data_IF_392790467649
#
_entry.id   IF_392790467649
#
_cell.length_a   1.000
_cell.length_b   1.000
_cell.length_c   1.000
_cell.angle_alpha   90.00
_cell.angle_beta   90.00
_cell.angle_gamma   90.00
#
_symmetry.space_group_name_H-M   'P 1'
#
loop_
_entity.id
_entity.type
_entity.pdbx_description
1 polymer ?
#
# COMPACT_ATOMS: atom_id res chain seq x y z
N UNK A 1 -15.54 21.32 36.08
CA UNK A 1 -14.76 21.16 35.09
C UNK A 1 -13.65 20.39 34.65
N UNK A 2 -13.88 19.05 34.65
CA UNK A 2 -12.70 17.70 34.22
C UNK A 2 -12.19 18.17 33.16
N UNK A 3 -10.39 18.32 33.55
CA UNK A 3 -9.67 18.31 32.40
C UNK A 3 -10.18 17.11 31.48
N UNK A 4 -10.53 17.19 30.34
CA UNK A 4 -10.33 15.93 29.29
C UNK A 4 -9.01 15.15 29.15
N UNK A 5 -8.36 14.50 29.52
CA UNK A 5 -7.46 13.77 29.63
C UNK A 5 -6.73 13.61 27.61
N UNK A 6 -6.63 14.24 27.24
CA UNK A 6 -5.45 13.86 26.35
C UNK A 6 -5.04 12.99 25.98
N UNK A 7 -5.74 11.65 25.70
CA UNK A 7 -5.13 10.33 25.17
C UNK A 7 -4.29 10.90 24.07
N UNK A 8 -3.08 10.80 24.29
CA UNK A 8 -2.20 11.14 22.68
C UNK A 8 -2.14 9.43 22.40
N UNK A 9 -3.11 9.41 21.65
CA UNK A 9 -3.50 8.03 20.57
C UNK A 9 -2.62 8.31 19.75
N UNK A 10 -1.58 7.48 18.46
CA UNK A 10 -1.07 7.58 17.76
C UNK A 10 -2.69 7.73 16.95
N UNK A 11 -2.29 8.49 15.32
CA UNK A 11 -3.54 8.83 14.67
C UNK A 11 -3.02 8.29 13.21
N UNK A 12 -4.08 7.69 12.36
CA UNK A 12 -3.87 7.62 11.31
C UNK A 12 -4.08 8.57 9.53
N UNK A 13 -5.19 9.32 10.15
CA UNK A 13 -5.52 10.62 9.34
C UNK A 13 -4.56 11.69 9.39
N UNK A 14 -4.28 12.60 9.04
CA UNK A 14 -4.18 14.36 9.56
C UNK A 14 -4.56 14.98 8.72
N UNK A 15 -4.97 15.82 9.51
CA UNK A 15 -6.24 16.60 8.86
C UNK A 15 -7.38 16.90 8.35
N UNK A 16 -7.19 17.00 6.85
CA UNK A 16 -8.41 16.37 6.22
C UNK A 16 -7.72 14.69 5.51
N UNK A 17 -9.09 14.24 4.97
CA UNK A 17 -8.41 13.05 4.52
C UNK A 17 -8.06 13.18 2.90
N UNK A 18 -7.54 13.23 2.56
CA UNK A 18 -6.69 13.36 1.67
C UNK A 18 -6.58 12.28 0.15
N UNK A 19 -7.09 11.10 0.65
CA UNK A 19 -7.28 10.06 -0.19
C UNK A 19 -8.63 10.09 -1.42
N UNK A 20 -7.77 9.62 -2.54
CA UNK A 20 -8.74 9.66 -3.93
C UNK A 20 -8.91 8.61 -4.47
N UNK A 21 -9.85 8.31 -5.12
CA UNK A 21 -9.89 7.39 -5.97
C UNK A 21 -8.93 6.98 -7.21
N UNK A 22 -8.53 5.93 -7.48
CA UNK A 22 -8.11 6.28 -8.93
C UNK A 22 -8.59 6.73 -10.47
N UNK A 23 -9.69 6.70 -9.97
CA UNK A 23 -10.38 7.45 -11.74
C UNK A 23 -10.40 9.07 -11.07
N UNK A 24 -10.20 9.35 -9.98
CA UNK A 24 -10.22 11.17 -9.52
C UNK A 24 -9.02 11.56 -9.47
N UNK A 25 -8.21 10.32 -9.39
CA UNK A 25 -6.46 11.48 -9.47
C UNK A 25 -5.75 11.73 -10.87
N UNK A 26 -4.92 12.51 -10.71
CA UNK A 26 -3.93 12.75 -11.93
C UNK A 26 -3.79 12.14 -13.15
N UNK A 27 -3.17 12.39 -14.16
CA UNK A 27 -3.15 10.87 -15.33
C UNK A 27 -1.90 10.43 -14.85
N UNK A 28 -0.32 11.36 -14.44
CA UNK A 28 0.94 10.75 -13.58
C UNK A 28 0.42 9.72 -12.48
N UNK A 29 -0.39 10.28 -11.84
CA UNK A 29 -0.68 9.49 -10.79
C UNK A 29 -1.56 8.09 -11.08
N UNK A 30 -2.00 7.71 -12.35
CA UNK A 30 -2.73 7.12 -12.83
C UNK A 30 -1.81 5.79 -13.66
N UNK A 31 -1.01 7.18 -14.40
CA UNK A 31 0.60 5.50 -14.85
C UNK A 31 1.51 5.22 -13.41
N UNK A 32 1.56 6.19 -12.24
CA UNK A 32 2.31 5.25 -11.07
C UNK A 32 1.30 3.81 -10.23
N UNK A 33 -0.31 4.08 -10.74
CA UNK A 33 -0.93 3.28 -9.63
C UNK A 33 -0.99 1.96 -10.96
N UNK A 34 -1.27 2.52 -11.55
CA UNK A 34 -0.80 0.91 -12.51
C UNK A 34 0.40 -0.61 -12.10
N UNK A 35 0.94 0.47 -11.73
CA UNK A 35 2.05 -0.81 -11.34
C UNK A 35 2.19 -1.00 -9.83
N UNK A 36 1.29 -0.73 -9.11
CA UNK A 36 0.94 -0.73 -7.79
C UNK A 36 0.16 -2.03 -7.77
N UNK A 37 0.53 -3.02 -6.85
CA UNK A 37 -0.07 -4.38 -6.27
C UNK A 37 -1.00 -4.48 -5.12
N UNK A 38 -1.83 -5.23 -5.29
CA UNK A 38 -2.67 -5.58 -3.68
C UNK A 38 -1.73 -6.95 -3.30
N UNK A 39 -2.11 -7.55 -2.23
CA UNK A 39 -1.90 -8.74 -1.79
C UNK A 39 -2.56 -9.94 -1.10
N UNK A 40 -3.07 -10.82 -1.66
CA UNK A 40 -4.38 -11.82 -1.29
C UNK A 40 -3.55 -12.93 -0.94
N UNK A 41 -4.44 -13.33 0.45
CA UNK A 41 -4.24 -15.18 0.10
C UNK A 41 -4.81 -15.66 -0.85
N UNK A 42 -3.93 -16.69 -1.26
CA UNK A 42 -4.38 -17.75 -2.06
C UNK A 42 -5.96 -18.42 -2.39
N UNK A 43 -6.16 -18.26 -0.88
CA UNK A 43 -7.65 -19.13 -1.50
C UNK A 43 -8.56 -17.91 -1.40
N UNK A 44 -8.45 -16.44 -1.46
CA UNK A 44 -9.31 -15.49 -1.82
C UNK A 44 -9.49 -15.15 -3.07
N UNK A 45 -8.35 -16.29 -4.17
CA UNK A 45 -8.09 -15.74 -5.04
C UNK A 45 -9.16 -16.78 -6.18
N UNK A 46 -10.15 -17.07 -6.40
CA UNK A 46 -10.31 -18.72 -7.64
C UNK A 46 -10.22 -18.20 -8.77
N UNK A 47 -9.26 -18.85 -9.60
CA UNK A 47 -8.81 -18.84 -11.00
C UNK A 47 -10.22 -19.21 -11.51
N UNK A 48 -11.29 -18.62 -12.53
CA UNK A 48 -12.23 -19.83 -13.23
C UNK A 48 -11.84 -19.21 -15.09
N UNK A 49 -10.43 -19.44 -15.27
CA UNK A 49 -10.21 -19.09 -16.80
C UNK A 49 -9.46 -18.28 -17.41
N UNK A 50 -9.91 -17.47 -17.72
CA UNK A 50 -9.86 -16.25 -18.34
C UNK A 50 -9.75 -15.27 -17.07
N UNK A 51 -10.78 -15.00 -16.63
CA UNK A 51 -11.15 -14.26 -15.36
C UNK A 51 -11.00 -14.75 -13.72
N UNK A 52 -10.17 -14.20 -12.77
CA UNK A 52 -9.95 -14.80 -11.13
C UNK A 52 -10.84 -14.01 -10.66
N UNK A 53 -11.78 -14.66 -10.11
CA UNK A 53 -12.57 -13.90 -8.76
C UNK A 53 -11.94 -13.47 -7.42
N UNK A 54 -12.04 -11.94 -6.97
CA UNK A 54 -11.51 -11.98 -5.69
C UNK A 54 -12.50 -12.19 -4.67
N UNK A 55 -12.25 -13.09 -3.69
CA UNK A 55 -13.36 -13.13 -2.23
C UNK A 55 -13.09 -11.97 -1.50
N UNK A 56 -14.32 -11.05 -1.44
CA UNK A 56 -14.42 -9.73 -1.13
C UNK A 56 -15.15 -9.84 0.12
N UNK A 57 -15.17 -8.54 1.17
CA UNK A 57 -16.04 -8.32 1.75
C UNK A 57 -16.37 -6.48 2.23
N UNK A 58 -17.75 -6.22 2.56
CA UNK A 58 -17.83 -4.85 2.65
C UNK A 58 -17.06 -4.29 3.74
N UNK A 59 -16.70 -3.37 3.38
CA UNK A 59 -16.05 -2.63 4.07
C UNK A 59 -16.65 -1.96 5.70
N UNK A 60 -17.30 -0.95 5.36
CA UNK A 60 -18.46 -0.65 6.57
C UNK A 60 -19.10 -1.90 7.25
N UNK A 61 -19.13 -3.45 7.19
CA UNK A 61 -19.94 -4.34 7.21
C UNK A 61 -18.74 -4.71 8.52
N UNK A 62 -17.64 -4.58 7.56
CA UNK A 62 -16.41 -6.08 8.01
C UNK A 62 -15.80 -5.56 9.74
N UNK A 63 -15.50 -4.26 9.36
CA UNK A 63 -15.11 -3.28 10.46
C UNK A 63 -16.33 -2.43 11.33
N UNK A 64 -17.41 -2.99 11.06
CA UNK A 64 -18.30 -2.13 12.03
C UNK A 64 -18.44 -0.65 11.81
N UNK A 65 -18.05 -0.26 10.83
CA UNK A 65 -18.32 1.30 10.65
C UNK A 65 -19.73 1.80 10.96
N UNK A 66 -20.03 3.06 11.48
CA UNK A 66 -20.58 3.95 11.73
C UNK A 66 -20.77 4.45 10.55
N UNK A 67 -22.09 4.57 10.14
CA UNK A 67 -22.82 5.35 8.69
C UNK A 67 -22.46 6.15 8.32
N UNK A 68 -22.34 6.77 7.47
CA UNK A 68 -21.70 8.07 6.30
C UNK A 68 -20.01 7.82 6.82
N UNK A 69 -19.01 7.48 7.10
CA UNK A 69 -17.65 6.69 7.00
C UNK A 69 -17.37 6.83 4.82
N UNK A 70 -16.36 7.56 5.00
CA UNK A 70 -15.80 7.49 3.08
C UNK A 70 -15.54 6.24 3.14
N UNK A 71 -15.98 5.74 2.08
CA UNK A 71 -15.52 3.90 1.39
C UNK A 71 -16.12 3.10 2.09
N UNK A 72 -16.85 3.12 2.77
CA UNK A 72 -17.82 1.77 4.26
C UNK A 72 -18.38 0.96 2.52
N UNK A 73 -18.90 1.52 1.67
CA UNK A 73 -19.71 0.67 0.78
C UNK A 73 -19.02 -0.14 -0.16
N UNK A 74 -17.69 0.31 0.18
CA UNK A 74 -16.31 -0.90 -0.89
C UNK A 74 -16.24 -1.84 -0.87
N UNK A 75 -15.52 -2.86 -1.58
CA UNK A 75 -14.86 -3.86 -1.21
C UNK A 75 -13.34 -3.93 -0.49
N UNK A 76 -13.64 -4.85 0.36
CA UNK A 76 -12.37 -5.19 0.78
C UNK A 76 -11.87 -6.39 0.83
N UNK A 77 -10.47 -6.69 0.75
CA UNK A 77 -10.17 -8.18 0.84
C UNK A 77 -8.15 -8.65 0.83
N UNK A 78 -7.54 -7.30 0.53
CA UNK A 78 -6.29 -7.20 0.32
C UNK A 78 -6.02 -7.23 1.42
N UNK A 79 -5.05 -8.20 1.76
CA UNK A 79 -4.31 -7.43 3.52
C UNK A 79 -3.07 -6.38 3.10
N UNK A 80 -2.03 -6.20 2.38
CA UNK A 80 -1.28 -5.67 1.98
C UNK A 80 -1.26 -5.03 0.59
N UNK A 81 -0.24 -4.03 0.54
CA UNK A 81 0.23 -3.21 -0.74
C UNK A 81 1.76 -3.88 -1.34
N UNK A 82 1.95 -3.42 -2.54
CA UNK A 82 3.32 -3.68 -2.94
C UNK A 82 3.68 -2.93 -4.45
N UNK A 83 4.90 -2.87 -4.86
CA UNK A 83 5.10 -2.06 -6.09
C UNK A 83 6.06 -2.93 -7.05
N UNK A 84 5.77 -2.56 -8.36
CA UNK A 84 6.71 -3.78 -9.42
C UNK A 84 7.62 -2.62 -9.70
N UNK A 85 9.24 -3.22 -9.36
CA UNK A 85 10.39 -2.34 -9.33
C UNK A 85 11.20 -2.86 -10.53
N UNK A 86 10.69 -4.59 -11.29
CA UNK A 86 11.06 -4.72 -12.13
C UNK A 86 10.68 -5.83 -12.48
N UNK A 87 10.96 -6.47 -13.76
CA UNK A 87 10.18 -7.33 -14.92
C UNK A 87 9.07 -8.36 -13.73
N UNK A 88 10.22 -8.41 -12.94
CA UNK A 88 9.27 -9.22 -12.04
C UNK A 88 9.46 -9.56 -10.64
N UNK A 89 10.36 -8.43 -10.39
CA UNK A 89 10.78 -7.75 -8.99
C UNK A 89 9.39 -7.11 -8.18
N UNK A 90 8.99 -6.97 -7.20
CA UNK A 90 7.94 -6.51 -6.75
C UNK A 90 8.24 -5.80 -4.93
N UNK A 91 8.58 -4.91 -4.58
CA UNK A 91 9.24 -4.22 -3.74
C UNK A 91 7.57 -3.74 -2.28
N UNK A 92 7.92 -4.45 -1.03
CA UNK A 92 6.88 -4.13 -0.34
C UNK A 92 7.23 -4.15 1.29
N UNK A 93 7.02 -4.44 2.30
CA UNK A 93 6.97 -4.70 3.50
C UNK A 93 7.17 -6.23 4.21
N UNK A 94 8.70 -6.13 5.19
CA UNK A 94 8.87 -7.60 5.66
C UNK A 94 8.15 -8.64 6.29
N UNK A 95 7.01 -7.58 6.78
CA UNK A 95 5.70 -7.93 7.81
C UNK A 95 4.45 -8.84 6.73
N UNK A 96 4.15 -8.54 5.45
CA UNK A 96 3.66 -8.68 4.60
C UNK A 96 4.17 -10.14 4.26
N UNK A 97 5.35 -10.60 3.90
CA UNK A 97 5.89 -11.87 3.81
C UNK A 97 6.53 -12.45 4.47
N UNK A 98 6.57 -12.97 5.57
CA UNK A 98 7.14 -13.50 6.78
C UNK A 98 7.70 -14.70 6.43
N UNK A 99 7.56 -15.49 5.48
CA UNK A 99 8.89 -16.30 4.95
C UNK A 99 8.36 -16.91 3.51
N UNK A 100 9.49 -18.06 3.15
CA UNK A 100 8.72 -18.13 2.21
C UNK A 100 7.32 -19.74 1.72
N UNK A 101 7.13 -19.81 2.49
CA UNK A 101 5.40 -20.37 2.96
C UNK A 101 4.17 -18.89 2.64
N UNK A 102 4.29 -17.99 3.23
CA UNK A 102 3.79 -17.26 3.49
C UNK A 102 4.13 -16.33 1.75
N UNK A 103 4.91 -16.39 1.22
CA UNK A 103 5.08 -16.27 0.16
C UNK A 103 4.64 -16.41 -1.27
N UNK A 104 4.94 -18.17 -0.96
CA UNK A 104 3.70 -19.36 -2.06
C UNK A 104 2.34 -18.99 -1.73
N UNK A 105 1.80 -18.61 -0.42
CA UNK A 105 0.28 -18.61 -0.45
C UNK A 105 -0.27 -16.92 -0.36
N UNK A 106 1.00 -16.27 -1.26
CA UNK A 106 0.55 -14.99 -1.61
C UNK A 106 0.43 -14.78 -3.06
N UNK A 107 -1.17 -14.06 -3.46
CA UNK A 107 -1.20 -13.49 -4.98
C UNK A 107 -1.03 -11.90 -4.87
N UNK A 108 -0.60 -11.60 -5.94
CA UNK A 108 -0.21 -10.45 -5.99
C UNK A 108 -1.46 -9.74 -7.35
N UNK A 109 -2.30 -9.12 -6.84
CA UNK A 109 -2.90 -8.47 -8.38
C UNK A 109 -3.01 -7.03 -8.27
N UNK A 110 -2.53 -7.39 -9.87
CA UNK A 110 -2.94 -5.00 -10.31
C UNK A 110 -3.98 -5.28 -10.57
N UNK A 111 -4.91 -3.59 -10.83
CA UNK A 111 -5.84 -3.57 -11.14
C UNK A 111 -7.13 -3.56 -10.45
N UNK A 112 -7.04 -3.76 -8.77
CA UNK A 112 -7.99 -3.98 -7.57
C UNK A 112 -8.33 -2.23 -7.93
N UNK A 113 -9.28 -1.68 -8.32
CA UNK A 113 -9.72 -0.14 -7.98
C UNK A 113 -11.05 -0.10 -8.61
N UNK A 114 -10.80 1.25 -8.20
CA UNK A 114 -12.63 2.50 -8.35
C UNK A 114 -12.62 2.52 -9.82
N UNK A 115 -13.30 2.30 -11.04
CA UNK A 115 -12.89 2.86 -12.41
C UNK A 115 -13.58 4.62 -12.57
N UNK A 116 -15.15 3.98 -11.89
CA UNK A 116 -15.64 5.48 -11.92
C UNK A 116 -16.77 5.35 -10.87
N UNK A 117 -17.28 6.44 -10.51
CA UNK A 117 -18.06 6.99 -9.34
C UNK A 117 -19.01 5.67 -9.13
N UNK A 118 -19.83 5.59 -7.79
CA UNK A 118 -20.53 4.85 -7.22
C UNK A 118 -20.35 3.25 -7.44
N UNK A 119 -18.83 2.79 -8.31
CA UNK A 119 -18.41 1.49 -8.06
C UNK A 119 -18.05 0.91 -6.80
N UNK A 120 -18.49 -0.15 -6.60
CA UNK A 120 -17.44 -0.41 -4.79
C UNK A 120 -16.21 -1.21 -5.03
N UNK A 121 -15.89 -1.35 -6.38
CA UNK A 121 -14.61 -1.70 -6.79
C UNK A 121 -14.37 -3.31 -7.40
N UNK A 122 -13.86 -3.34 -8.28
CA UNK A 122 -13.69 -5.03 -9.05
C UNK A 122 -13.43 -5.60 -8.57
N UNK A 123 -13.93 -6.78 -8.39
CA UNK A 123 -13.25 -8.07 -7.49
C UNK A 123 -13.14 -9.23 -9.05
N UNK A 124 -13.68 -9.18 -10.26
CA UNK A 124 -13.07 -9.60 -11.43
C UNK A 124 -11.99 -9.39 -11.77
N UNK A 125 -11.21 -10.19 -11.79
CA UNK A 125 -9.76 -9.41 -12.74
C UNK A 125 -9.59 -10.47 -13.28
N UNK A 126 -8.66 -9.96 -14.85
CA UNK A 126 -8.67 -10.65 -15.81
C UNK A 126 -6.82 -11.62 -14.99
N UNK A 127 -7.53 -13.23 -15.16
CA UNK A 127 -6.31 -13.97 -14.72
C UNK A 127 -4.83 -13.77 -15.07
N UNK A 128 -4.59 -12.93 -16.24
CA UNK A 128 -3.32 -12.43 -16.78
C UNK A 128 -2.82 -11.19 -15.58
N UNK A 129 -3.56 -10.62 -14.85
CA UNK A 129 -3.10 -9.67 -13.88
C UNK A 129 -3.08 -10.23 -12.60
N UNK A 130 -3.14 -11.75 -12.31
CA UNK A 130 -2.86 -12.29 -10.99
C UNK A 130 -1.80 -12.62 -10.96
N UNK A 131 -0.78 -12.66 -10.00
CA UNK A 131 0.82 -13.51 -9.95
C UNK A 131 0.83 -13.93 -8.72
N UNK A 132 1.88 -15.17 -8.77
CA UNK A 132 2.21 -15.43 -7.13
C UNK A 132 3.33 -15.31 -6.84
N UNK A 133 3.43 -14.43 -5.45
CA UNK A 133 4.93 -14.65 -5.31
C UNK A 133 6.03 -16.05 -5.24
N UNK A 134 6.67 -15.89 -5.95
CA UNK A 134 7.61 -17.39 -6.24
C UNK A 134 8.93 -17.15 -4.99
N UNK A 135 9.48 -16.41 -4.79
CA UNK A 135 10.33 -16.19 -3.72
C UNK A 135 11.03 -15.08 -3.32
N UNK A 136 10.93 -15.12 -1.67
CA UNK A 136 11.60 -13.60 -1.37
C UNK A 136 13.42 -13.01 -1.47
N UNK A 137 13.53 -12.92 -2.55
CA UNK A 137 14.85 -12.07 -2.70
C UNK A 137 15.99 -11.50 -1.96
N UNK A 138 14.66 -10.60 -1.14
CA UNK A 138 16.01 -9.78 0.02
C UNK A 138 14.84 -9.71 1.14
N UNK A 139 14.91 -9.88 2.16
CA UNK A 139 14.19 -9.19 3.66
C UNK A 139 14.83 -8.79 4.57
N UNK A 140 14.17 -7.61 5.36
CA UNK A 140 14.79 -7.64 6.32
C UNK A 140 13.95 -6.61 7.21
N UNK A 141 14.02 -7.00 8.17
CA UNK A 141 12.61 -7.04 9.26
C UNK A 141 13.46 -6.79 10.96
N UNK A 142 13.51 -5.64 11.34
CA UNK A 142 13.94 -5.32 12.52
C UNK A 142 12.58 -4.65 13.69
N UNK A 143 12.03 -5.96 14.55
CA UNK A 143 11.12 -5.19 15.46
C UNK A 143 11.53 -4.61 16.70
N UNK A 144 12.71 -4.55 16.84
CA UNK A 144 13.45 -4.38 18.53
C UNK A 144 14.31 -3.25 18.06
N UNK A 145 14.05 -2.31 18.81
CA UNK A 145 15.12 -1.32 18.97
C UNK A 145 16.58 -2.31 19.56
N UNK A 146 17.66 -2.16 18.63
CA UNK A 146 19.02 -3.12 18.60
C UNK A 146 19.73 -2.47 20.12
N UNK A 147 19.57 -1.73 20.66
CA UNK A 147 20.26 -1.24 21.85
C UNK A 147 18.98 -1.53 23.37
N UNK A 148 18.07 -1.47 22.92
CA UNK A 148 17.23 -1.30 24.42
C UNK A 148 16.65 -2.67 24.48
N UNK A 149 16.36 -3.37 23.35
CA UNK A 149 15.43 -4.50 23.20
C UNK A 149 13.66 -3.76 23.03
N UNK A 150 13.15 -2.93 23.31
CA UNK A 150 11.96 -2.44 23.67
C UNK A 150 11.51 -2.10 21.98
N UNK A 151 10.38 -2.87 21.89
CA UNK A 151 9.29 -2.47 20.52
C UNK A 151 9.43 -0.78 20.32
N UNK A 152 9.11 -0.21 19.47
CA UNK A 152 8.76 0.17 18.61
C UNK A 152 9.74 1.56 18.34
N UNK A 153 10.59 2.43 19.02
CA UNK A 153 11.04 3.78 19.12
C UNK A 153 12.05 4.13 18.00
N UNK A 154 12.75 2.63 17.87
CA UNK A 154 14.01 2.38 16.89
C UNK A 154 14.54 1.26 16.15
N UNK A 155 12.75 0.84 15.47
CA UNK A 155 12.69 -0.33 15.12
C UNK A 155 13.27 -0.25 13.53
N UNK A 156 14.11 -0.94 13.12
CA UNK A 156 14.95 -0.90 11.91
C UNK A 156 14.13 -0.80 10.85
N UNK A 157 14.96 -1.23 9.86
CA UNK A 157 14.39 -1.44 8.23
C UNK A 157 12.88 -2.63 7.88
N UNK A 158 12.12 -2.06 7.35
CA UNK A 158 10.69 -3.32 7.18
C UNK A 158 11.15 -3.26 5.86
N UNK A 159 11.14 -3.89 4.94
CA UNK A 159 11.20 -4.69 3.45
C UNK A 159 11.45 -5.52 3.14
N UNK A 160 10.51 -6.06 2.30
CA UNK A 160 11.18 -7.05 1.27
C UNK A 160 11.34 -7.09 -0.22
N UNK A 161 11.45 -7.85 -1.20
CA UNK A 161 11.86 -7.82 -2.43
C UNK A 161 11.29 -9.07 -2.95
N UNK A 162 10.49 -9.19 -3.24
CA UNK A 162 9.74 -10.56 -4.10
C UNK A 162 9.94 -10.81 -5.18
N UNK A 163 10.03 -12.19 -5.50
CA UNK A 163 10.03 -12.11 -7.18
C UNK A 163 8.99 -13.26 -7.68
N UNK A 164 7.97 -12.67 -8.49
CA UNK A 164 7.02 -13.19 -9.29
C UNK A 164 6.99 -14.53 -10.06
N UNK A 165 6.10 -15.07 -10.33
CA UNK A 165 5.94 -16.79 -11.17
C UNK A 165 5.99 -16.21 -12.58
N UNK A 166 6.06 -15.17 -13.00
CA UNK A 166 6.57 -14.68 -14.31
C UNK A 166 6.90 -13.51 -14.58
N UNK A 167 7.06 -13.09 -15.72
CA UNK A 167 7.43 -11.74 -16.26
C UNK A 167 6.06 -11.06 -16.25
N UNK A 168 6.03 -9.80 -15.73
CA UNK A 168 4.88 -8.66 -15.97
C UNK A 168 5.02 -7.75 -17.17
N UNK A 169 4.02 -8.32 -18.20
CA UNK A 169 4.12 -7.69 -19.61
C UNK A 169 3.21 -6.17 -19.93
N UNK A 170 1.95 -5.87 -18.97
CA UNK A 170 1.66 -4.62 -19.08
C UNK A 170 1.45 -3.77 -18.51
N UNK A 171 2.76 -3.89 -17.11
CA UNK A 171 2.80 -2.73 -16.61
C UNK A 171 4.18 -2.65 -16.58
N UNK A 172 4.52 -1.15 -16.29
CA UNK A 172 6.16 -0.67 -16.01
C UNK A 172 6.78 -0.44 -14.72
N UNK A 173 8.02 -0.99 -14.41
CA UNK A 173 8.54 -1.22 -13.35
C UNK A 173 8.75 0.55 -13.08
N UNK A 174 8.50 0.78 -11.69
CA UNK A 174 8.54 2.10 -11.13
C UNK A 174 9.91 2.55 -10.79
N UNK A 175 10.39 3.56 -10.96
CA UNK A 175 11.45 4.32 -11.04
C UNK A 175 11.55 4.27 -9.38
N UNK A 176 13.17 4.36 -9.04
CA UNK A 176 13.40 4.62 -7.52
C UNK A 176 14.25 5.24 -7.78
N UNK A 177 14.71 5.84 -6.28
CA UNK A 177 15.26 7.14 -6.33
C UNK A 177 16.99 6.42 -5.45
N UNK A 178 17.88 6.34 -6.26
CA UNK A 178 19.14 6.06 -6.06
C UNK A 178 20.15 7.04 -5.38
N UNK A 179 19.62 8.46 -5.54
CA UNK A 179 20.41 9.28 -4.76
C UNK A 179 19.85 10.18 -3.71
N UNK A 180 20.39 11.43 -3.28
CA UNK A 180 19.81 11.94 -1.69
C UNK A 180 18.84 11.89 -1.15
N UNK A 181 18.54 11.52 -0.03
CA UNK A 181 17.38 11.37 0.94
C UNK A 181 16.50 12.31 0.87
N UNK A 182 15.42 12.36 1.28
CA UNK A 182 14.64 13.67 1.21
C UNK A 182 14.85 14.32 2.58
N UNK A 183 14.54 15.67 2.70
CA UNK A 183 14.63 16.32 3.91
C UNK A 183 13.32 16.71 4.01
N UNK A 184 13.05 16.81 6.09
CA UNK A 184 11.54 17.39 6.41
C UNK A 184 11.08 18.40 5.44
N UNK A 185 9.89 18.71 5.23
CA UNK A 185 9.11 19.50 4.52
C UNK A 185 9.42 19.44 2.99
N UNK A 186 9.70 17.71 2.44
CA UNK A 186 10.00 17.87 0.95
C UNK A 186 8.37 16.84 0.63
N UNK A 187 7.56 17.42 -0.10
CA UNK A 187 6.31 16.71 -0.26
C UNK A 187 6.25 15.03 -0.61
N UNK A 188 5.97 14.83 -0.19
CA UNK A 188 5.69 13.13 -0.44
C UNK A 188 4.11 12.46 -1.22
N UNK A 189 3.41 11.60 -1.51
CA UNK A 189 2.30 11.25 -1.78
C UNK A 189 2.57 9.08 -1.79
N UNK A 190 1.52 8.49 -1.53
CA UNK A 190 1.27 7.01 -1.15
C UNK A 190 0.62 6.35 -2.20
N UNK A 191 0.41 5.84 -2.61
CA UNK A 191 -0.54 4.42 -3.61
C UNK A 191 -0.51 3.54 -3.10
N UNK A 192 -1.28 2.66 -2.85
CA UNK A 192 -1.86 1.78 -2.21
C UNK A 192 -3.33 0.92 -2.07
N UNK A 193 -3.38 0.36 -0.77
CA UNK A 193 -4.93 -0.46 -0.38
C UNK A 193 -4.78 -0.72 0.79
N UNK A 194 -5.74 1.06 1.33
CA UNK A 194 -5.63 0.98 2.49
C UNK A 194 -6.67 0.04 3.61
N UNK A 195 -6.61 -0.88 4.66
CA UNK A 195 -7.53 -1.61 4.78
C UNK A 195 -8.25 -2.71 3.99
N UNK A 196 -7.16 -3.17 2.83
CA UNK A 196 -7.87 -4.02 1.75
C UNK A 196 -8.60 -3.36 0.82
N UNK A 197 -8.99 -2.18 0.88
CA UNK A 197 -10.16 -1.44 -0.13
C UNK A 197 -9.33 -1.29 -1.23
N UNK A 198 -10.28 -1.02 -2.49
CA UNK A 198 -9.56 -0.43 -3.73
C UNK A 198 -8.73 0.50 -3.74
N UNK A 199 -7.44 0.45 -4.28
CA UNK A 199 -6.09 1.32 -4.71
C UNK A 199 -6.86 2.58 -4.21
N UNK A 200 -5.96 3.50 -3.31
CA UNK A 200 -6.45 5.33 -3.26
C UNK A 200 -4.84 5.47 -3.37
N UNK A 201 -5.14 6.75 -3.88
CA UNK A 201 -3.66 8.03 -3.52
C UNK A 201 -3.90 8.70 -2.77
N UNK A 202 -3.36 9.01 -1.71
CA UNK A 202 -2.94 10.16 -0.77
C UNK A 202 -2.05 10.89 -1.27
N UNK A 203 -2.47 12.47 -1.28
CA UNK A 203 -1.26 13.11 -1.92
C UNK A 203 -1.34 14.32 -0.86
N UNK A 204 -0.30 15.29 -0.83
CA UNK A 204 -0.57 16.70 0.24
C UNK A 204 0.49 16.09 1.43
N UNK A 205 0.96 15.22 1.94
CA UNK A 205 1.93 14.96 2.69
C UNK A 205 3.24 15.43 2.60
N UNK A 206 3.90 15.34 3.76
CA UNK A 206 5.56 15.89 3.55
C UNK A 206 6.06 14.33 4.88
N UNK A 207 7.66 14.75 4.54
CA UNK A 207 8.52 14.41 5.74
C UNK A 207 8.67 15.44 6.96
N UNK A 208 8.06 14.87 7.82
CA UNK A 208 8.13 15.22 8.67
C UNK A 208 9.49 15.38 9.82
N UNK A 209 9.84 14.06 9.78
CA UNK A 209 11.24 14.28 10.09
C UNK A 209 12.04 12.70 9.20
N UNK A 210 13.69 12.90 9.72
CA UNK A 210 14.76 12.29 9.04
C UNK A 210 15.61 11.76 10.00
N UNK A 211 15.18 11.99 11.27
CA UNK A 211 16.40 11.82 12.52
C UNK A 211 16.11 10.51 12.29
N UNK A 212 15.59 9.53 12.05
CA UNK A 212 15.63 7.97 12.31
C UNK A 212 16.84 7.16 10.72
N UNK A 213 17.38 6.59 11.03
CA UNK A 213 18.41 6.23 10.32
C UNK A 213 17.65 5.20 9.21
N UNK A 214 16.76 4.33 9.41
CA UNK A 214 16.00 3.39 8.76
C UNK A 214 14.85 3.63 7.97
N UNK A 215 14.09 5.22 8.54
CA UNK A 215 12.77 5.30 8.22
C UNK A 215 12.59 6.43 8.33
N UNK A 216 11.85 7.61 7.31
CA UNK A 216 11.10 8.70 7.65
C UNK A 216 9.82 8.68 8.14
N UNK A 217 9.58 10.09 8.86
CA UNK A 217 8.29 10.02 9.75
C UNK A 217 7.63 10.74 8.48
N UNK A 218 6.48 10.81 8.64
CA UNK A 218 5.63 11.36 7.99
C UNK A 218 3.89 11.65 8.37
N UNK A 219 3.25 12.77 7.44
CA UNK A 219 2.10 12.65 7.63
C UNK A 219 0.84 12.43 6.62
N UNK A 220 1.43 10.91 6.07
CA UNK A 220 0.45 10.38 5.19
C UNK A 220 -0.74 10.07 5.71
N UNK A 221 -1.63 9.82 4.67
CA UNK A 221 -3.32 9.52 5.17
C UNK A 221 -3.04 8.11 5.04
N UNK A 222 -3.08 7.18 6.12
CA UNK A 222 -3.05 5.75 5.57
C UNK A 222 -3.44 4.72 6.35
N UNK A 223 -3.60 3.38 6.32
CA UNK A 223 -4.33 2.28 7.46
C UNK A 223 -3.62 1.12 7.16
N UNK A 224 -4.06 0.55 7.76
CA UNK A 224 -3.82 -1.07 7.61
C UNK A 224 -3.79 -1.39 6.10
N UNK A 225 -2.97 -2.57 5.78
CA UNK A 225 -3.32 -2.81 4.37
C UNK A 225 -2.05 -1.74 3.48
N UNK A 226 -1.99 -0.77 3.76
CA UNK A 226 -1.13 0.06 3.29
C UNK A 226 0.44 -0.15 3.41
N UNK A 227 0.46 -0.86 4.44
CA UNK A 227 2.25 -1.87 4.17
C UNK A 227 2.28 -2.52 3.25
N UNK A 228 3.62 -1.33 2.79
CA UNK A 228 4.59 -2.26 1.62
C UNK A 228 4.28 -1.12 0.31
N UNK A 229 3.29 -0.29 0.58
CA UNK A 229 2.92 0.34 -1.08
C UNK A 229 4.05 1.73 -1.02
N UNK A 230 4.18 2.14 -1.96
CA UNK A 230 5.43 2.85 -2.19
C UNK A 230 5.24 4.23 -2.12
N UNK A 231 5.94 4.88 -1.07
CA UNK A 231 6.15 6.52 -1.29
C UNK A 231 6.65 7.13 -2.09
N UNK A 232 6.49 8.21 -2.75
CA UNK A 232 7.08 8.75 -3.84
C UNK A 232 7.68 10.20 -3.16
N UNK A 233 8.15 10.96 -4.15
CA UNK A 233 8.66 12.58 -4.14
C UNK A 233 7.35 12.91 -4.94
N UNK A 234 6.99 14.28 -4.51
CA UNK A 234 6.01 14.39 -5.25
C UNK A 234 6.17 15.19 -6.97
N UNK A 235 7.73 15.84 -6.17
CA UNK A 235 8.78 16.56 -7.59
C UNK A 235 8.80 15.48 -8.56
N UNK A 236 9.99 14.70 -8.24
CA UNK A 236 10.20 13.70 -9.22
C UNK A 236 9.29 12.79 -9.48
N UNK A 237 7.89 11.87 -9.07
CA UNK A 237 8.13 10.49 -9.06
C UNK A 237 8.50 9.43 -8.15
N UNK A 238 9.98 9.56 -8.18
CA UNK A 238 10.29 8.65 -7.65
C UNK A 238 9.92 7.83 -6.52
N UNK A 239 10.69 6.64 -6.37
CA UNK A 239 10.09 5.61 -4.92
C UNK A 239 11.15 6.09 -3.95
N UNK A 240 10.89 6.87 -2.95
CA UNK A 240 11.66 7.56 -1.88
C UNK A 240 11.73 6.00 -0.65
N UNK A 241 10.78 5.42 -0.74
CA UNK A 241 10.65 4.67 0.38
C UNK A 241 9.16 3.53 0.53
N UNK A 242 8.96 2.69 1.48
CA UNK A 242 8.41 1.82 1.61
C UNK A 242 7.43 2.38 2.78
N UNK A 243 6.18 2.07 2.70
CA UNK A 243 5.49 2.35 4.24
C UNK A 243 4.78 1.10 5.06
N UNK A 244 5.38 1.50 5.81
CA UNK A 244 5.31 0.45 7.06
C UNK A 244 4.59 -0.16 8.06
N UNK A 245 4.54 1.41 9.04
CA UNK A 245 3.87 1.51 10.32
C UNK A 245 3.21 3.11 10.79
N UNK A 246 2.54 2.93 11.19
CA UNK A 246 1.70 4.00 11.14
C UNK A 246 0.43 3.77 12.87
N UNK A 247 -0.45 4.77 12.83
CA UNK A 247 -1.37 5.39 14.18
C UNK A 247 -2.31 4.41 13.91
N UNK A 248 -3.29 4.20 14.95
CA UNK A 248 -4.71 3.89 14.92
C UNK A 248 -5.65 4.38 13.80
N UNK A 249 -5.80 3.15 13.28
CA UNK A 249 -6.86 3.47 12.15
C UNK A 249 -8.19 4.39 12.56
N UNK A 250 -8.82 3.56 13.49
CA UNK A 250 -9.97 3.53 13.68
C UNK A 250 -10.23 3.80 15.46
N UNK A 251 -11.58 4.68 16.07
CA UNK A 251 -12.11 4.64 17.19
C UNK A 251 -12.78 4.30 17.42
N UNK A 252 -13.69 3.45 18.28
CA UNK A 252 -15.13 2.98 18.44
C UNK A 252 -15.36 3.97 19.27
N UNK A 253 -16.74 4.49 19.10
CA UNK A 253 -17.93 5.17 19.57
C UNK A 253 -18.45 4.74 20.67
N UNK A 254 -19.58 5.50 21.32
CA UNK A 254 -19.92 4.69 22.75
C UNK A 254 -21.19 4.19 21.89
N UNK A 255 -21.87 4.00 20.83
CA UNK A 255 -22.88 3.21 20.09
C UNK A 255 -22.25 2.20 19.62
N UNK A 256 -21.07 1.74 19.87
CA UNK A 256 -20.20 0.71 19.34
C UNK A 256 -19.80 0.61 18.04
N UNK A 257 -20.02 1.41 17.07
CA UNK A 257 -19.65 1.62 15.69
C UNK A 257 -18.09 2.29 16.05
N UNK A 258 -17.35 2.11 14.43
CA UNK A 258 -16.50 2.76 14.39
C UNK A 258 -15.89 3.75 13.43
N UNK A 259 -15.07 4.88 14.11
CA UNK A 259 -15.15 5.96 12.82
C UNK A 259 -13.84 5.98 13.14
N UNK A 260 -12.84 6.94 11.96
CA UNK A 260 -11.48 7.08 11.06
C UNK A 260 -11.36 7.77 12.59
N UNK A 261 -10.09 7.68 12.54
CA UNK A 261 -8.76 7.93 13.68
C UNK A 261 -8.53 9.28 13.20
N UNK A 262 -8.77 10.86 13.41
CA UNK A 262 -8.09 11.93 13.03
C UNK A 262 -8.01 12.43 13.85
N UNK A 263 -6.39 13.32 13.82
CA UNK A 263 -6.03 14.06 14.31
C UNK A 263 -5.10 15.18 13.53
N UNK A 264 -5.02 16.43 13.76
CA UNK A 264 -4.95 17.78 13.69
C UNK A 264 -3.41 17.10 12.66
N UNK A 265 -3.42 18.43 10.96
CA UNK A 265 -2.14 18.26 10.08
C UNK A 265 -1.05 18.04 11.20
N UNK A 266 -0.54 18.52 12.16
CA UNK A 266 0.95 18.46 12.51
C UNK A 266 0.40 17.81 13.57
N UNK A 267 0.12 17.09 14.34
CA UNK A 267 -0.02 16.29 15.70
C UNK A 267 0.03 14.83 15.33
N UNK A 268 0.29 14.50 16.55
CA UNK A 268 0.49 12.72 16.35
C UNK A 268 1.33 12.31 16.56
N UNK A 269 1.49 11.05 16.11
CA UNK A 269 2.84 10.29 15.80
C UNK A 269 4.18 10.22 14.20
N UNK A 270 2.86 10.70 13.22
CA UNK A 270 3.26 9.88 11.85
C UNK A 270 3.50 9.10 11.59
N UNK A 271 3.47 8.71 9.95
CA UNK A 271 3.50 6.92 9.42
C UNK A 271 4.43 6.87 9.01
N UNK A 272 5.65 5.92 9.35
CA UNK A 272 6.99 5.32 8.65
C UNK A 272 6.70 4.75 7.71
N UNK A 273 8.10 5.24 7.21
CA UNK A 273 8.06 4.90 5.68
C UNK A 273 10.03 4.08 5.49
N UNK A 274 10.11 3.01 5.73
CA UNK A 274 11.43 2.47 5.36
C UNK A 274 11.91 3.58 3.86
N UNK A 275 13.61 4.05 4.39
CA UNK A 275 14.11 4.42 3.55
C UNK A 275 14.13 3.54 2.12
N UNK A 276 14.37 4.49 0.80
CA UNK A 276 14.27 3.72 -0.11
C UNK A 276 16.38 3.34 -0.43
N UNK A 277 17.13 4.53 0.56
CA UNK A 277 18.67 3.77 0.89
C UNK A 277 18.65 2.80 1.18
N UNK A 278 18.06 1.85 2.13
CA UNK A 278 17.88 0.84 2.92
C UNK A 278 17.76 -0.42 1.84
N UNK A 279 16.90 -0.22 0.89
CA UNK A 279 16.59 -1.44 -0.14
C UNK A 279 17.83 -1.18 -1.15
N UNK A 280 18.26 -0.01 -1.64
CA UNK A 280 19.36 -0.08 -2.21
C UNK A 280 20.36 -1.27 -2.73
N UNK A 281 21.06 -1.52 -1.43
CA UNK A 281 22.10 -2.33 -1.38
C UNK A 281 21.47 -3.79 -2.05
N UNK A 282 20.35 -4.30 -1.27
CA UNK A 282 19.97 -5.58 -2.05
C UNK A 282 19.42 -5.79 -3.42
N UNK A 283 18.80 -4.22 -3.89
CA UNK A 283 18.61 -4.22 -5.47
C UNK A 283 20.06 -4.44 -6.33
N UNK A 284 20.99 -4.09 -5.67
CA UNK A 284 22.53 -3.93 -6.83
C UNK A 284 22.55 -5.69 -6.55
N UNK A 285 22.61 -5.90 -5.55
CA UNK A 285 23.72 -6.83 -5.53
C UNK A 285 22.41 -7.99 -6.48
N UNK A 286 21.30 -8.11 -6.36
CA UNK A 286 20.48 -8.97 -7.04
C UNK A 286 20.70 -8.79 -8.88
N UNK A 287 20.82 -7.36 -9.21
CA UNK A 287 21.55 -7.49 -10.51
C UNK A 287 22.73 -6.98 -10.67
N UNK A 288 23.19 -8.23 -9.83
CA UNK A 288 24.96 -7.96 -10.52
C UNK A 288 25.13 -6.59 -10.50
N UNK A 289 25.32 -5.90 -9.96
CA UNK A 289 26.33 -4.24 -10.23
C UNK A 289 27.32 -4.46 -9.02
N UNK A 290 27.90 -5.09 -9.34
CA UNK A 290 29.28 -5.25 -8.64
C UNK A 290 30.02 -3.63 -8.24
N UNK A 291 29.27 -2.70 -7.99
CA UNK A 291 29.73 -1.19 -8.12
C UNK A 291 31.14 -0.77 -7.26
N UNK A 292 32.19 -1.50 -7.86
CA UNK A 292 33.44 -0.86 -8.08
C UNK A 292 33.25 0.60 -8.76
N UNK A 293 33.29 1.40 -8.32
CA UNK A 293 33.37 3.13 -8.33
C UNK A 293 32.75 3.48 -9.10
N UNK A 294 31.74 3.93 -9.00
CA UNK A 294 30.93 4.93 -10.27
C UNK A 294 30.64 6.40 -9.21
N UNK A 295 31.27 7.27 -8.65
CA UNK A 295 30.97 8.58 -8.25
C UNK A 295 30.34 9.10 -9.59
N UNK A 296 28.88 9.45 -9.58
CA UNK A 296 28.40 10.02 -10.81
C UNK A 296 27.32 9.01 -11.81
N UNK A 297 26.30 8.26 -11.60
CA UNK A 297 24.90 7.99 -12.22
C UNK A 297 23.92 8.60 -12.15
N UNK A 298 23.63 9.41 -12.45
CA UNK A 298 22.21 10.45 -12.46
C UNK A 298 21.36 9.48 -13.78
N UNK A 299 20.83 8.60 -13.30
CA UNK A 299 19.60 8.23 -14.49
C UNK A 299 18.95 9.36 -14.24
N UNK A 300 18.85 9.97 -15.49
CA UNK A 300 17.83 10.88 -16.16
C UNK A 300 16.50 10.33 -16.37
N UNK A 301 15.75 11.50 -15.63
CA UNK A 301 14.40 11.12 -15.59
C UNK A 301 14.08 10.61 -16.78
N UNK A 302 13.10 9.76 -17.32
CA UNK A 302 12.47 9.58 -18.56
C UNK A 302 11.89 10.49 -18.61
N UNK A 303 11.55 11.41 -19.58
CA UNK A 303 10.85 12.12 -20.06
C UNK A 303 9.35 11.55 -20.11
N UNK A 304 8.33 11.81 -19.18
CA UNK A 304 6.80 11.11 -19.83
C UNK A 304 6.22 12.08 -20.79
N UNK A 305 6.62 11.30 -21.88
CA UNK A 305 5.83 12.05 -22.90
C UNK A 305 4.05 12.47 -23.01
N UNK A 306 3.48 13.16 -23.18
CA UNK A 306 1.95 12.61 -23.09
C UNK A 306 1.68 11.56 -23.89
N UNK A 307 0.42 10.59 -23.20
CA UNK A 307 0.69 9.49 -24.01
C UNK A 307 -1.01 10.11 -24.04
N UNK A 308 -1.71 10.14 -25.61
CA UNK A 308 -3.56 9.84 -25.69
C UNK A 308 -3.71 8.66 -25.42
N UNK A 309 -4.87 8.88 -24.17
CA UNK A 309 -5.58 7.61 -23.92
C UNK A 309 -6.44 7.26 -25.17
N UNK A 310 -6.60 5.80 -25.94
CA UNK A 310 -8.11 5.42 -26.39
C UNK A 310 -9.11 5.02 -25.44
N UNK A 311 -9.78 5.40 -24.66
CA UNK A 311 -10.53 4.48 -23.77
C UNK A 311 -11.25 3.68 -24.81
N UNK A 312 -11.57 2.33 -24.41
CA UNK A 312 -12.19 0.98 -25.09
C UNK A 312 -13.95 1.43 -24.62
N UNK A 313 -14.44 1.30 -25.80
CA UNK A 313 -15.98 2.10 -25.30
C UNK A 313 -16.82 1.15 -24.19
N UNK A 314 -17.68 2.30 -23.60
CA UNK A 314 -18.63 1.41 -22.64
C UNK A 314 -19.30 0.16 -23.17
N UNK A 315 -19.57 -1.04 -22.16
CA UNK A 315 -20.11 -2.41 -22.04
C UNK A 315 -21.05 -1.80 -21.09
N UNK A 316 -22.40 -1.65 -21.46
CA UNK A 316 -23.12 -2.04 -20.71
C UNK A 316 -23.90 -3.23 -19.89
N UNK A 317 -23.69 -2.92 -18.35
CA UNK A 317 -23.76 -3.95 -17.66
C UNK A 317 -25.14 -3.81 -16.81
N UNK A 318 -25.72 -5.30 -16.81
CA UNK A 318 -26.93 -5.29 -16.22
C UNK A 318 -27.64 -5.83 -14.78
N UNK A 319 -28.41 -5.16 -14.48
CA UNK A 319 -28.14 -4.88 -12.75
C UNK A 319 -29.31 -6.21 -12.13
N UNK A 320 -29.04 -7.61 -12.29
CA UNK A 320 -29.79 -8.46 -11.82
C UNK A 320 -29.08 -9.18 -11.51
N UNK A 321 -29.33 -9.49 -9.99
CA UNK A 321 -29.12 -11.18 -9.28
C UNK A 321 -27.34 -10.90 -8.53
N UNK A 322 -27.89 -10.28 -7.29
CA UNK A 322 -26.40 -10.14 -5.81
C UNK A 322 -27.04 -10.23 -4.67
N UNK A 323 -28.11 -11.18 -4.36
CA UNK A 323 -28.53 -11.46 -2.95
C UNK A 323 -28.29 -12.59 -2.45
N UNK A 324 -27.47 -13.88 -2.68
CA UNK A 324 -27.89 -15.07 -2.89
C UNK A 324 -26.73 -16.00 -1.34
N UNK A 325 -25.42 -15.82 -1.81
CA UNK A 325 -24.24 -16.09 -1.57
C UNK A 325 -23.16 -16.28 -0.31
N UNK A 326 -23.47 -14.66 0.15
CA UNK A 326 -22.18 -14.50 1.14
C UNK A 326 -22.20 -15.04 2.68
N UNK A 327 -23.67 -15.70 3.14
CA UNK A 327 -23.46 -16.38 4.35
C UNK A 327 -22.23 -16.90 5.16
N UNK A 328 -21.03 -17.09 4.29
CA UNK A 328 -20.53 -18.19 5.27
C UNK A 328 -19.37 -18.11 5.75
N UNK A 329 -18.44 -16.75 4.82
CA UNK A 329 -17.41 -16.45 4.51
C UNK A 329 -16.50 -15.13 5.92
N UNK A 330 -17.76 -14.42 6.32
CA UNK A 330 -17.71 -13.97 7.56
C UNK A 330 -16.96 -14.13 8.91
N UNK A 331 -17.19 -15.85 9.09
CA UNK A 331 -16.51 -16.42 10.52
C UNK A 331 -15.08 -16.55 10.15
N UNK A 332 -14.42 -16.47 9.06
CA UNK A 332 -13.35 -16.94 8.76
C UNK A 332 -12.31 -15.14 8.54
N UNK A 333 -12.37 -14.49 8.77
CA UNK A 333 -11.77 -13.28 8.27
C UNK A 333 -10.93 -13.11 10.18
N UNK A 334 -9.26 -13.26 9.88
CA UNK A 334 -8.93 -13.21 10.96
C UNK A 334 -8.50 -11.60 11.39
N UNK A 335 -8.88 -11.15 12.71
CA UNK A 335 -8.85 -9.34 12.96
C UNK A 335 -7.36 -9.32 12.69
N UNK A 336 -7.44 -8.02 11.75
CA UNK A 336 -6.38 -7.59 10.93
C UNK A 336 -5.09 -7.15 12.21
N UNK A 337 -5.68 -7.02 13.36
CA UNK A 337 -4.70 -6.56 14.83
C UNK A 337 -3.54 -7.65 14.67
N UNK A 338 -3.38 -8.87 14.13
CA UNK A 338 -1.87 -9.42 13.98
C UNK A 338 -1.02 -9.19 12.96
N UNK A 339 -1.52 -8.35 12.27
CA UNK A 339 -0.37 -7.82 11.36
C UNK A 339 0.35 -6.68 11.77
N UNK A 340 -0.57 -6.18 12.63
CA UNK A 340 0.50 -5.14 13.91
C UNK A 340 1.21 -5.53 14.79
N UNK A 341 2.37 -5.00 14.42
CA UNK A 341 3.53 -5.33 15.73
C UNK A 341 4.92 -4.59 15.11
#
# INVERSE_FOLDING_TARGET
MIPASSFAGTRAIYGNDDRVEFYQTTPVRKILADSVVSFWHNEQVENKGAMSELSVSIFGKAYNLCEGQRYEKQYMGAFCSGSLIGEDLVLTAAHCVKNEDACRDTRLVFGFRVSAEGQPGTYDIPSSEVYSCSKIEAKFYHKTDTVTGKPGQNAGSDYAVIRLDRKVKNHKPLAINYGAQMKPGEEVFVIGYPVGIPLKVADGARIRSNDMPAYYSTDLDTFGGNSGSPVFNSKTNLIEGVLVRGGTDFVRTPEGCRVYSVTGQDEGRGEDVTKISEVVPSLRALSGLNMAGSKNDSMVPVPVAPVEFVIPGDAEADETDYAGKNGKLLEKIKDFSDYRH
#
